data_IF_275305617588
#
_entry.id   IF_275305617588
#
_cell.length_a   1.000
_cell.length_b   1.000
_cell.length_c   1.000
_cell.angle_alpha   90.00
_cell.angle_beta   90.00
_cell.angle_gamma   90.00
#
_symmetry.space_group_name_H-M   'P 1'
#
loop_
_entity.id
_entity.type
_entity.pdbx_description
1 polymer ?
#
# COMPACT_ATOMS: atom_id res chain seq x y z
N UNK A 1 20.54 83.47 -28.43
CA UNK A 1 21.90 82.77 -28.22
C UNK A 1 21.48 82.17 -26.87
N UNK A 2 20.99 80.58 -27.12
CA UNK A 2 21.69 79.20 -26.60
C UNK A 2 20.66 78.07 -25.98
N UNK A 3 21.62 77.63 -26.41
CA UNK A 3 20.86 75.97 -26.78
C UNK A 3 20.93 75.47 -25.11
N UNK A 4 20.25 74.45 -25.49
CA UNK A 4 20.33 73.00 -24.53
C UNK A 4 19.14 71.97 -25.17
N UNK A 5 19.24 70.96 -25.40
CA UNK A 5 19.27 69.75 -25.95
C UNK A 5 19.17 68.48 -24.69
N UNK A 6 18.09 67.57 -24.30
CA UNK A 6 17.74 66.15 -24.21
C UNK A 6 16.44 65.33 -24.21
N UNK A 7 16.75 64.48 -25.28
CA UNK A 7 16.99 63.22 -25.52
C UNK A 7 16.39 62.07 -24.28
N UNK A 8 15.23 61.42 -24.36
CA UNK A 8 15.64 59.92 -24.01
C UNK A 8 14.66 59.61 -22.87
N UNK A 9 13.54 58.55 -23.19
CA UNK A 9 13.66 57.38 -22.84
C UNK A 9 12.19 56.89 -23.50
N UNK A 10 11.67 56.20 -24.46
CA UNK A 10 11.70 54.79 -24.13
C UNK A 10 10.39 54.29 -23.43
N UNK A 11 9.22 54.06 -24.23
CA UNK A 11 8.68 52.37 -24.46
C UNK A 11 8.47 51.60 -23.10
N UNK A 12 7.10 51.30 -22.90
CA UNK A 12 6.56 50.30 -22.23
C UNK A 12 5.31 49.99 -22.87
N UNK A 13 5.16 49.75 -24.06
CA UNK A 13 3.91 48.58 -24.41
C UNK A 13 4.51 47.62 -23.41
N UNK A 14 3.16 47.18 -22.35
CA UNK A 14 2.98 46.24 -21.16
C UNK A 14 2.30 45.08 -22.51
N UNK A 15 2.74 44.09 -23.57
CA UNK A 15 2.16 43.22 -24.14
C UNK A 15 1.48 42.17 -22.75
N UNK A 16 0.21 42.02 -22.48
CA UNK A 16 -0.66 41.41 -21.48
C UNK A 16 -0.35 40.29 -22.77
N UNK A 17 0.23 39.14 -22.50
CA UNK A 17 0.00 38.03 -23.11
C UNK A 17 -1.19 37.05 -22.37
N UNK A 18 -2.66 37.35 -22.27
CA UNK A 18 -3.24 36.29 -21.74
C UNK A 18 -3.19 34.97 -22.37
N UNK A 19 -2.87 34.06 -21.50
CA UNK A 19 -2.81 32.50 -22.64
C UNK A 19 -3.83 32.01 -22.51
N UNK A 20 -4.85 31.92 -23.19
CA UNK A 20 -6.41 31.32 -23.22
C UNK A 20 -6.14 30.18 -23.63
N UNK A 21 -6.13 29.40 -22.53
CA UNK A 21 -6.21 27.90 -22.50
C UNK A 21 -7.27 27.28 -23.11
N UNK A 22 -6.93 26.88 -24.54
CA UNK A 22 -8.56 26.21 -25.52
C UNK A 22 -8.42 24.45 -24.92
N UNK A 23 -9.38 24.36 -23.92
CA UNK A 23 -9.93 22.71 -23.76
C UNK A 23 -10.47 22.77 -24.63
N UNK A 24 -9.98 21.65 -25.82
CA UNK A 24 -10.80 21.21 -26.76
C UNK A 24 -11.39 19.70 -25.91
N UNK A 25 -12.97 20.45 -25.63
CA UNK A 25 -13.74 19.50 -25.45
C UNK A 25 -14.48 18.28 -26.61
N UNK A 26 -13.97 17.63 -27.01
CA UNK A 26 -14.05 16.55 -28.09
C UNK A 26 -15.49 16.14 -28.30
N UNK A 27 -16.65 16.77 -28.68
CA UNK A 27 -17.65 16.58 -28.78
C UNK A 27 -17.79 15.53 -29.67
N UNK A 28 -18.02 14.00 -29.15
CA UNK A 28 -18.26 12.73 -30.39
C UNK A 28 -19.73 13.70 -31.10
N UNK A 29 -19.82 13.15 -32.43
CA UNK A 29 -20.92 13.20 -32.94
C UNK A 29 -21.63 12.11 -33.12
N UNK A 30 -22.91 11.84 -32.81
CA UNK A 30 -23.61 10.63 -33.08
C UNK A 30 -23.37 9.94 -34.14
N UNK A 31 -23.26 10.34 -35.09
CA UNK A 31 -22.73 9.33 -36.38
C UNK A 31 -21.63 8.53 -36.23
N UNK A 32 -20.40 9.52 -34.88
CA UNK A 32 -19.18 8.57 -34.72
C UNK A 32 -19.57 7.74 -33.39
N UNK A 33 -20.39 7.64 -32.73
CA UNK A 33 -20.72 7.09 -31.78
C UNK A 33 -21.44 5.58 -32.62
N UNK A 34 -22.22 6.13 -33.36
CA UNK A 34 -22.77 4.40 -34.07
C UNK A 34 -22.18 4.00 -35.00
N UNK A 35 -20.52 4.30 -35.49
CA UNK A 35 -19.53 3.92 -35.95
C UNK A 35 -18.69 2.60 -34.64
N UNK A 36 -18.36 3.24 -33.65
CA UNK A 36 -18.24 2.89 -32.72
C UNK A 36 -18.96 1.30 -32.32
N UNK A 37 -20.01 1.72 -31.72
CA UNK A 37 -21.35 0.85 -31.65
C UNK A 37 -21.54 -0.49 -32.72
N UNK A 38 -21.39 -0.18 -34.00
CA UNK A 38 -21.03 -1.16 -34.80
C UNK A 38 -20.03 -2.31 -35.10
N UNK A 39 -18.91 -1.48 -34.40
CA UNK A 39 -17.55 -2.08 -34.95
C UNK A 39 -17.82 -3.20 -33.38
N UNK A 40 -18.13 -2.71 -32.22
CA UNK A 40 -18.18 -3.06 -31.00
C UNK A 40 -19.27 -4.38 -30.87
N UNK A 41 -20.22 -4.61 -31.88
CA UNK A 41 -21.38 -5.32 -32.10
C UNK A 41 -20.55 -6.39 -33.35
N UNK A 42 -19.88 -6.37 -34.01
CA UNK A 42 -19.42 -7.10 -35.37
C UNK A 42 -18.15 -7.64 -34.12
N UNK A 43 -17.42 -6.96 -33.30
CA UNK A 43 -16.52 -8.23 -32.42
C UNK A 43 -17.14 -8.85 -31.34
N UNK A 44 -17.98 -8.51 -31.12
CA UNK A 44 -18.88 -9.22 -29.69
C UNK A 44 -19.65 -10.80 -30.59
N UNK A 45 -20.50 -10.09 -31.76
CA UNK A 45 -21.18 -11.37 -32.40
C UNK A 45 -19.85 -12.39 -33.55
N UNK A 46 -18.77 -11.96 -33.53
CA UNK A 46 -17.83 -12.64 -33.75
C UNK A 46 -17.63 -14.16 -32.87
N UNK A 47 -17.83 -15.42 -32.99
CA UNK A 47 -17.78 -16.58 -32.36
C UNK A 47 -15.98 -17.06 -32.09
N UNK A 48 -15.15 -16.34 -32.82
CA UNK A 48 -13.95 -16.40 -32.26
C UNK A 48 -13.29 -16.11 -30.94
N UNK A 49 -14.33 -16.59 -30.03
CA UNK A 49 -13.79 -16.72 -28.56
C UNK A 49 -14.63 -17.95 -27.70
N UNK A 50 -15.04 -18.74 -28.21
CA UNK A 50 -15.26 -19.88 -27.54
C UNK A 50 -14.09 -20.47 -28.16
N UNK A 51 -13.30 -20.52 -27.36
CA UNK A 51 -12.29 -21.73 -27.18
C UNK A 51 -13.08 -23.04 -26.96
N UNK A 52 -13.20 -23.61 -27.42
CA UNK A 52 -13.83 -25.06 -27.22
C UNK A 52 -12.38 -25.83 -26.18
N UNK A 53 -11.88 -25.04 -24.81
CA UNK A 53 -11.37 -25.43 -23.91
C UNK A 53 -12.17 -26.94 -23.72
N UNK A 54 -11.80 -28.18 -24.23
CA UNK A 54 -11.69 -28.89 -24.00
C UNK A 54 -11.62 -29.39 -22.39
N UNK A 55 -12.44 -29.04 -21.21
CA UNK A 55 -11.96 -29.56 -20.02
C UNK A 55 -11.90 -30.70 -19.54
N UNK A 56 -12.16 -31.38 -20.68
CA UNK A 56 -11.59 -32.98 -20.50
C UNK A 56 -10.15 -33.41 -20.23
N UNK A 57 -9.43 -32.85 -21.10
CA UNK A 57 -8.23 -32.11 -21.01
C UNK A 57 -6.92 -31.37 -19.84
N UNK A 58 -7.58 -31.26 -19.10
CA UNK A 58 -7.55 -29.93 -17.72
C UNK A 58 -7.03 -30.48 -17.02
N UNK A 59 -5.58 -31.10 -16.59
CA UNK A 59 -4.95 -31.87 -15.78
C UNK A 59 -4.93 -30.55 -14.52
N UNK A 60 -5.40 -31.48 -13.23
CA UNK A 60 -5.65 -30.58 -12.14
C UNK A 60 -4.47 -29.64 -11.65
N UNK A 61 -4.07 -28.83 -11.38
CA UNK A 61 -2.63 -28.14 -11.18
C UNK A 61 -2.11 -27.87 -9.87
N UNK A 62 -3.19 -28.55 -8.75
CA UNK A 62 -2.62 -29.26 -7.50
C UNK A 62 -2.21 -30.40 -7.19
N UNK A 63 -2.40 -31.40 -8.11
CA UNK A 63 -1.52 -33.26 -8.07
C UNK A 63 0.05 -32.51 -7.74
N UNK A 64 0.18 -32.81 -6.18
CA UNK A 64 1.25 -33.18 -5.52
C UNK A 64 1.80 -34.25 -5.98
N UNK A 65 2.61 -35.04 -5.82
CA UNK A 65 3.35 -35.74 -5.73
C UNK A 65 3.14 -36.09 -4.30
N UNK A 66 2.53 -37.57 -3.86
CA UNK A 66 2.47 -37.53 -2.57
C UNK A 66 3.65 -38.01 -1.90
N UNK A 67 4.71 -37.23 -0.86
CA UNK A 67 5.58 -37.00 -0.74
C UNK A 67 5.69 -38.35 0.15
N UNK A 68 6.47 -39.09 -0.17
CA UNK A 68 7.15 -40.21 0.51
C UNK A 68 7.59 -40.11 1.71
N UNK A 69 6.36 -40.38 2.72
CA UNK A 69 7.47 -39.77 3.70
C UNK A 69 8.58 -41.04 4.17
N UNK A 70 10.07 -40.60 4.08
CA UNK A 70 10.67 -41.84 4.63
C UNK A 70 11.02 -42.32 5.41
N UNK A 71 10.54 -43.85 5.28
CA UNK A 71 10.72 -44.92 6.55
C UNK A 71 11.69 -44.35 7.37
N UNK A 72 11.20 -43.91 8.83
CA UNK A 72 12.03 -43.44 9.51
C UNK A 72 12.63 -44.27 10.67
N UNK A 73 13.93 -45.10 10.20
CA UNK A 73 14.25 -46.35 11.00
C UNK A 73 14.64 -45.42 12.47
N UNK A 74 13.91 -46.40 12.79
CA UNK A 74 13.99 -45.84 14.81
C UNK A 74 15.64 -46.10 14.94
N UNK A 75 16.32 -45.15 15.07
CA UNK A 75 17.05 -45.22 16.03
C UNK A 75 16.57 -44.71 17.39
N UNK A 76 16.76 -45.88 18.28
CA UNK A 76 16.08 -45.41 19.01
C UNK A 76 17.54 -44.72 20.15
N UNK A 77 17.65 -43.22 19.74
CA UNK A 77 18.57 -42.12 20.98
C UNK A 77 17.32 -41.79 21.99
N UNK A 78 17.92 -42.52 23.18
CA UNK A 78 17.02 -41.62 24.02
C UNK A 78 16.94 -40.28 24.73
N UNK A 79 16.30 -39.52 23.37
CA UNK A 79 16.67 -37.65 23.49
C UNK A 79 15.21 -38.01 24.71
N UNK A 80 15.50 -37.39 25.82
CA UNK A 80 15.42 -36.77 26.94
C UNK A 80 14.49 -35.89 26.49
N UNK A 81 13.33 -35.69 27.07
CA UNK A 81 11.91 -34.93 26.69
C UNK A 81 12.90 -33.43 26.76
N UNK A 82 12.80 -32.48 26.02
CA UNK A 82 13.64 -31.51 25.94
C UNK A 82 12.23 -30.51 26.60
N UNK A 83 11.60 -30.07 27.54
CA UNK A 83 10.93 -28.94 28.43
C UNK A 83 11.38 -28.14 27.43
N UNK A 84 10.59 -27.67 26.64
CA UNK A 84 10.55 -26.08 25.79
C UNK A 84 10.25 -25.31 27.07
N UNK A 85 10.85 -24.53 28.13
CA UNK A 85 10.40 -23.94 28.86
C UNK A 85 10.11 -22.60 28.14
N UNK A 86 8.77 -22.39 27.71
CA UNK A 86 7.91 -21.78 27.26
C UNK A 86 8.35 -20.31 28.06
N UNK A 87 9.29 -19.33 27.61
CA UNK A 87 10.03 -18.26 28.70
C UNK A 87 8.34 -16.99 28.45
N UNK A 88 8.03 -16.91 29.36
CA UNK A 88 7.11 -15.13 29.45
C UNK A 88 8.08 -14.12 28.76
N UNK A 89 7.76 -13.93 27.49
CA UNK A 89 8.49 -12.40 27.60
C UNK A 89 7.26 -10.74 28.31
N UNK A 90 8.88 -9.95 28.27
CA UNK A 90 8.61 -8.61 28.81
C UNK A 90 7.50 -7.83 28.01
N UNK A 91 6.77 -7.07 28.76
CA UNK A 91 5.97 -5.78 27.61
C UNK A 91 7.43 -5.29 26.84
N UNK A 92 8.06 -5.13 27.17
CA UNK A 92 9.51 -4.53 25.92
C UNK A 92 9.57 -5.54 24.97
N UNK A 93 10.13 -6.49 25.48
CA UNK A 93 10.29 -7.96 24.45
C UNK A 93 8.71 -7.89 23.51
N UNK A 94 8.16 -7.61 24.56
CA UNK A 94 6.40 -8.03 23.12
C UNK A 94 6.86 -6.85 22.24
N UNK A 95 6.81 -5.48 22.49
CA UNK A 95 6.89 -4.46 21.85
C UNK A 95 7.81 -4.42 21.03
N UNK A 96 9.12 -5.24 21.32
CA UNK A 96 10.06 -5.49 20.24
C UNK A 96 9.81 -5.85 19.04
N UNK A 97 8.90 -7.17 19.75
CA UNK A 97 8.45 -7.81 18.19
C UNK A 97 7.96 -7.58 17.61
N UNK A 98 6.63 -6.61 17.79
CA UNK A 98 5.87 -6.01 17.29
C UNK A 98 6.19 -5.06 16.75
N UNK A 99 6.95 -4.38 16.81
CA UNK A 99 7.70 -2.94 16.13
C UNK A 99 8.63 -3.80 15.19
N UNK A 100 9.30 -5.21 14.99
CA UNK A 100 9.78 -5.79 13.76
C UNK A 100 8.59 -6.50 12.50
N UNK A 101 7.67 -6.72 13.38
CA UNK A 101 6.35 -7.01 12.38
C UNK A 101 5.33 -6.39 11.31
N UNK A 102 5.21 -5.02 12.13
CA UNK A 102 4.36 -3.69 12.35
C UNK A 102 5.36 -3.04 11.24
N UNK A 103 5.48 -3.19 10.13
CA UNK A 103 5.57 -2.10 8.77
C UNK A 103 4.49 -1.72 8.62
N UNK A 104 4.83 -0.08 8.71
CA UNK A 104 3.96 0.44 7.81
C UNK A 104 4.40 1.28 6.53
N UNK A 105 3.05 1.53 5.75
CA UNK A 105 3.63 1.74 4.52
C UNK A 105 3.71 3.43 4.34
N UNK A 106 3.87 3.98 5.44
CA UNK A 106 4.45 5.41 5.69
C UNK A 106 3.05 6.51 6.54
N UNK A 107 3.11 7.19 6.16
CA UNK A 107 2.34 8.51 6.77
C UNK A 107 1.61 9.54 5.81
N UNK A 108 0.39 9.89 6.12
CA UNK A 108 -0.47 10.86 5.63
C UNK A 108 -0.96 11.59 6.76
N UNK A 109 -0.54 13.72 6.11
CA UNK A 109 -1.10 14.33 7.00
C UNK A 109 -2.51 15.01 5.99
N UNK A 110 -3.08 14.97 6.97
CA UNK A 110 -4.77 15.44 6.07
C UNK A 110 -5.26 16.16 6.85
N UNK A 111 -5.49 17.56 6.94
CA UNK A 111 -6.10 18.99 7.35
C UNK A 111 -5.46 19.28 9.01
N UNK A 112 -4.67 18.74 9.30
CA UNK A 112 -3.40 18.91 10.25
C UNK A 112 -3.44 17.54 11.36
N UNK A 113 -3.77 16.45 10.36
CA UNK A 113 -4.06 15.46 11.52
C UNK A 113 -3.28 14.15 10.60
N UNK A 114 -2.27 13.64 11.65
CA UNK A 114 -1.27 12.90 11.15
C UNK A 114 -1.87 10.93 11.60
N UNK A 115 -1.89 10.29 10.02
CA UNK A 115 -2.20 9.42 9.75
C UNK A 115 -0.78 8.17 9.71
N UNK A 116 -0.97 7.17 10.79
CA UNK A 116 0.48 6.04 10.09
C UNK A 116 -0.89 4.87 9.00
N UNK A 117 -0.19 5.08 8.09
CA UNK A 117 -0.42 3.43 6.86
C UNK A 117 -0.50 2.35 7.33
N UNK A 118 -1.42 1.41 7.75
CA UNK A 118 -1.25 0.15 8.49
C UNK A 118 -1.96 -0.66 7.69
N UNK A 119 -1.52 -1.49 6.39
CA UNK A 119 -1.84 -2.48 5.86
C UNK A 119 -3.03 -2.22 4.94
N UNK A 120 -2.74 -0.80 4.12
CA UNK A 120 -3.53 -0.13 3.69
C UNK A 120 -4.84 0.54 4.35
N UNK A 121 -4.60 0.25 5.70
CA UNK A 121 -5.75 1.04 5.87
C UNK A 121 -4.80 2.46 7.03
N UNK A 122 -5.80 3.52 7.14
CA UNK A 122 -5.52 4.99 7.84
C UNK A 122 -5.97 4.88 9.28
N UNK A 123 -4.74 4.88 10.03
CA UNK A 123 -4.80 4.90 11.47
C UNK A 123 -4.69 5.88 11.93
N UNK A 124 -4.92 6.34 12.92
CA UNK A 124 -4.99 7.91 14.05
C UNK A 124 -4.31 7.16 14.96
N UNK A 125 -3.64 8.13 15.79
CA UNK A 125 -3.11 8.02 17.69
C UNK A 125 -4.56 8.07 18.17
N UNK A 126 -4.28 7.59 19.40
CA UNK A 126 -5.22 6.72 20.12
C UNK A 126 -6.08 5.04 19.56
N UNK A 127 -5.59 4.74 18.80
CA UNK A 127 -6.27 3.38 18.76
C UNK A 127 -5.44 2.87 19.01
N UNK A 128 -5.84 1.24 19.61
CA UNK A 128 -5.56 -0.26 20.05
C UNK A 128 -5.71 -1.11 19.15
N UNK A 129 -4.91 -1.89 18.75
CA UNK A 129 -4.90 -3.48 18.07
C UNK A 129 -4.50 -4.32 19.19
N UNK A 130 -4.90 -5.34 18.81
CA UNK A 130 -4.33 -7.05 19.22
C UNK A 130 -3.13 -7.74 18.51
N UNK A 131 -2.56 -8.12 19.80
CA UNK A 131 -1.21 -8.59 18.75
C UNK A 131 -1.27 -10.08 19.30
N UNK A 132 -1.79 -11.19 18.82
CA UNK A 132 -1.20 -12.33 19.03
C UNK A 132 0.11 -13.32 19.06
N UNK A 133 0.34 -13.39 20.69
CA UNK A 133 1.73 -13.99 21.11
C UNK A 133 1.64 -15.24 22.27
N UNK A 134 1.41 -16.44 22.16
CA UNK A 134 2.17 -17.79 23.08
C UNK A 134 0.76 -17.86 23.68
N UNK A 135 -0.37 -17.91 22.71
CA UNK A 135 -1.87 -17.93 23.58
C UNK A 135 -2.36 -16.83 24.27
N UNK A 136 -1.40 -15.48 24.35
CA UNK A 136 -2.01 -14.49 25.05
C UNK A 136 -2.46 -13.31 23.76
N UNK A 137 -3.18 -12.45 24.08
CA UNK A 137 -3.55 -11.10 23.54
C UNK A 137 -3.65 -9.96 23.90
N UNK A 138 -1.98 -9.28 23.49
CA UNK A 138 -1.60 -8.01 23.60
C UNK A 138 -2.36 -7.04 23.33
N UNK A 139 -2.70 -5.61 24.20
CA UNK A 139 -3.39 -4.58 23.35
C UNK A 139 -2.55 -3.76 23.49
N UNK A 140 -2.54 -3.50 22.27
CA UNK A 140 -1.39 -2.43 21.81
C UNK A 140 -1.67 -0.82 21.29
N UNK A 141 -1.28 -0.11 21.94
CA UNK A 141 -1.62 1.99 21.83
C UNK A 141 -0.75 2.32 20.90
N UNK A 142 -1.46 3.04 19.94
CA UNK A 142 -0.31 3.95 18.88
C UNK A 142 -0.92 4.78 19.59
N UNK A 143 0.11 5.58 20.86
CA UNK A 143 0.01 6.99 21.62
C UNK A 143 0.20 8.06 20.52
N UNK A 144 1.06 8.11 19.71
CA UNK A 144 1.44 9.50 18.93
C UNK A 144 2.06 9.29 17.41
N UNK A 145 1.61 10.09 16.89
CA UNK A 145 2.03 10.15 15.27
C UNK A 145 3.01 10.70 14.63
N UNK A 146 4.29 11.12 14.26
CA UNK A 146 4.72 12.11 13.74
C UNK A 146 5.48 11.89 12.68
N UNK A 147 5.87 12.68 11.54
CA UNK A 147 5.73 12.89 10.21
C UNK A 147 6.78 11.52 10.05
N UNK A 148 8.08 10.90 10.77
CA UNK A 148 8.73 9.64 10.50
C UNK A 148 9.07 8.93 11.66
N UNK A 149 7.77 9.29 12.61
CA UNK A 149 7.81 8.34 13.84
C UNK A 149 6.51 7.69 14.23
N UNK A 150 6.53 6.52 15.54
CA UNK A 150 5.30 6.61 15.72
C UNK A 150 5.17 5.84 17.12
N UNK A 151 4.67 5.95 18.13
CA UNK A 151 5.14 5.56 19.68
C UNK A 151 3.86 4.05 19.57
N UNK A 152 4.21 3.19 20.35
CA UNK A 152 3.87 2.07 20.88
C UNK A 152 3.73 2.16 22.15
N UNK A 153 2.52 1.70 22.90
CA UNK A 153 2.25 1.30 24.15
C UNK A 153 2.14 -0.33 24.62
N UNK A 154 2.38 -0.63 25.59
CA UNK A 154 1.47 -1.74 26.40
C UNK A 154 1.77 -1.82 28.09
N UNK A 155 0.86 -1.52 28.30
CA UNK A 155 0.74 -1.65 29.72
C UNK A 155 1.38 -0.04 30.02
N UNK A 156 2.71 -0.48 30.85
CA UNK A 156 3.52 0.90 31.53
C UNK A 156 4.74 1.42 30.69
N UNK A 157 4.82 0.47 29.79
CA UNK A 157 6.01 0.16 28.79
C UNK A 157 5.71 1.18 27.30
N UNK A 158 6.66 2.24 26.99
CA UNK A 158 6.41 2.76 25.34
C UNK A 158 7.61 2.32 24.47
N UNK A 159 7.33 2.50 23.44
CA UNK A 159 8.61 2.17 22.21
C UNK A 159 8.14 3.15 21.22
N UNK A 160 9.17 4.17 21.02
CA UNK A 160 9.66 4.74 19.90
C UNK A 160 10.02 4.20 18.51
N UNK A 161 9.42 4.43 17.85
CA UNK A 161 9.71 3.42 16.52
C UNK A 161 10.19 4.78 15.12
N UNK A 162 11.06 4.76 14.67
CA UNK A 162 11.49 5.38 13.30
C UNK A 162 11.40 4.67 11.97
N UNK A 163 10.74 5.80 10.96
CA UNK A 163 10.73 5.20 9.94
C UNK A 163 11.66 5.61 9.12
N UNK A 164 12.31 4.74 8.89
CA UNK A 164 13.64 4.95 7.99
C UNK A 164 13.39 4.97 5.97
#
# INVERSE_FOLDING_TARGET
>A
MHKLTAKGLAALCGLAITTCSLEARVVITKTKQNEILNIARELLSSPAGAAELKMDELKDPFHFPKKEEPKKEEVVEEVAPVVETVRELDDSEILSLVSRQLKPSGFIDQGGQQYLILNGKKVKDGVSFNFPHQEKLYSILISEIQTNSFTLNLNSESKKISME
#
